data_IF_134891644075
#
_entry.id   IF_134891644075
#
_cell.length_a   1.000
_cell.length_b   1.000
_cell.length_c   1.000
_cell.angle_alpha   90.00
_cell.angle_beta   90.00
_cell.angle_gamma   90.00
#
_symmetry.space_group_name_H-M   'P 1'
#
loop_
_entity.id
_entity.type
_entity.pdbx_description
1 polymer ?
#
# COMPACT_ATOMS: atom_id res chain seq x y z
N UNK A 1 -1.15 20.14 2.75
CA UNK A 1 -1.24 18.33 2.94
C UNK A 1 -1.43 18.05 1.37
N UNK A 2 -0.73 17.58 0.75
CA UNK A 2 -1.24 16.65 -0.70
C UNK A 2 -1.37 15.49 -0.76
N UNK A 3 -2.84 15.22 -1.30
CA UNK A 3 -3.36 13.73 -1.89
C UNK A 3 -2.77 13.41 -2.72
N UNK A 4 -2.02 11.96 -2.83
CA UNK A 4 -1.37 10.66 -3.61
C UNK A 4 -2.44 10.07 -3.88
N UNK A 5 -2.59 9.76 -5.42
CA UNK A 5 -3.48 8.45 -6.09
C UNK A 5 -2.78 7.72 -6.82
N UNK A 6 -2.02 6.65 -6.06
CA UNK A 6 -1.20 5.85 -6.67
C UNK A 6 -1.60 5.73 -7.93
N UNK A 7 -2.85 5.35 -8.58
CA UNK A 7 -3.36 5.54 -10.09
C UNK A 7 -3.24 6.59 -10.81
N UNK A 8 -3.31 7.66 -10.42
CA UNK A 8 -3.21 8.55 -11.36
C UNK A 8 -1.38 9.51 -11.55
N UNK A 9 -0.61 8.14 -11.12
CA UNK A 9 0.82 8.36 -11.11
C UNK A 9 1.16 6.94 -11.93
N UNK A 10 0.42 6.81 -13.14
CA UNK A 10 0.86 5.74 -14.55
C UNK A 10 1.62 6.22 -15.21
N UNK A 11 2.53 5.60 -15.22
CA UNK A 11 4.01 5.74 -16.01
C UNK A 11 4.99 6.32 -15.49
N UNK A 12 4.76 7.06 -14.43
CA UNK A 12 5.90 7.07 -13.71
C UNK A 12 6.83 6.58 -13.40
N UNK A 13 8.07 7.11 -13.29
CA UNK A 13 8.98 6.31 -12.64
C UNK A 13 10.01 6.31 -11.43
N UNK A 14 11.04 6.08 -11.17
CA UNK A 14 10.99 6.34 -9.67
C UNK A 14 11.77 8.19 -9.65
N UNK A 15 12.16 8.38 -10.83
CA UNK A 15 12.74 10.15 -10.78
C UNK A 15 11.25 10.84 -11.03
N UNK A 16 10.39 10.41 -11.69
CA UNK A 16 9.10 11.44 -11.50
C UNK A 16 8.67 11.38 -10.13
N UNK A 17 8.61 10.61 -9.59
CA UNK A 17 8.14 10.54 -8.27
C UNK A 17 9.02 11.42 -7.22
N UNK A 18 10.58 10.98 -6.90
CA UNK A 18 11.42 11.68 -6.35
C UNK A 18 11.74 13.03 -6.82
N UNK A 19 10.78 13.44 -7.95
CA UNK A 19 10.75 14.74 -8.18
C UNK A 19 9.89 15.21 -7.67
N UNK A 20 8.52 15.22 -8.38
CA UNK A 20 7.57 15.52 -7.59
C UNK A 20 7.09 15.55 -5.98
N UNK A 21 7.60 15.02 -5.31
CA UNK A 21 7.89 14.58 -3.58
C UNK A 21 8.91 16.06 -3.50
N UNK A 22 9.97 16.06 -4.46
CA UNK A 22 11.02 17.64 -3.56
C UNK A 22 10.35 18.73 -4.19
N UNK A 23 9.16 18.86 -5.30
CA UNK A 23 9.21 20.25 -5.38
C UNK A 23 7.82 20.61 -4.56
N UNK A 24 7.73 19.40 -3.58
CA UNK A 24 6.39 19.76 -2.97
C UNK A 24 7.30 20.41 -1.72
N UNK A 25 6.81 21.90 -1.43
CA UNK A 25 6.89 22.50 -0.30
C UNK A 25 6.43 21.85 1.19
N UNK A 26 5.23 20.76 1.22
CA UNK A 26 4.92 19.84 2.05
C UNK A 26 5.50 18.67 1.91
N UNK A 27 5.41 18.04 3.33
CA UNK A 27 5.61 16.75 3.87
C UNK A 27 4.59 16.41 4.56
N UNK A 28 3.55 16.63 4.26
CA UNK A 28 2.11 16.25 5.24
C UNK A 28 1.47 15.44 3.69
N UNK A 29 1.48 14.18 3.84
CA UNK A 29 0.61 13.10 2.39
C UNK A 29 -0.48 12.78 2.89
N UNK A 30 -1.54 11.92 1.76
CA UNK A 30 -2.76 11.51 2.06
C UNK A 30 -2.20 10.52 0.77
N UNK A 31 -1.73 9.20 0.83
CA UNK A 31 -1.93 8.22 -0.27
C UNK A 31 -2.95 7.27 0.08
N UNK A 32 -3.72 7.55 -1.27
CA UNK A 32 -4.75 6.53 -1.90
C UNK A 32 -4.56 5.63 -2.46
N UNK A 33 -4.66 4.47 -2.24
CA UNK A 33 -4.87 2.80 -2.76
C UNK A 33 -5.95 2.22 -3.13
N UNK A 34 -6.53 2.22 -4.58
CA UNK A 34 -7.51 1.32 -4.98
C UNK A 34 -7.68 0.12 -4.12
N UNK A 35 -8.71 -0.48 -3.60
CA UNK A 35 -9.32 -1.68 -3.06
C UNK A 35 -10.74 -2.12 -4.48
N UNK A 36 -10.52 -3.08 -5.58
CA UNK A 36 -10.77 -3.38 -6.23
C UNK A 36 -11.37 -4.73 -6.25
N UNK A 37 -11.67 -5.67 -5.12
CA UNK A 37 -11.39 -6.76 -4.70
C UNK A 37 -13.22 -6.63 -4.23
N UNK A 38 -14.33 -7.25 -3.93
CA UNK A 38 -15.19 -7.54 -3.33
C UNK A 38 -15.39 -8.93 -3.24
N UNK A 39 -15.43 -9.09 -2.00
CA UNK A 39 -16.01 -10.79 -1.20
C UNK A 39 -17.31 -10.71 -1.57
N UNK A 40 -17.48 -12.67 -2.09
CA UNK A 40 -18.27 -12.89 -2.46
C UNK A 40 -18.27 -12.82 -4.59
N UNK A 41 -17.40 -12.12 -5.08
CA UNK A 41 -17.59 -11.83 -6.17
C UNK A 41 -16.09 -12.15 -6.86
N UNK A 42 -15.01 -11.65 -5.80
CA UNK A 42 -13.78 -11.43 -6.62
C UNK A 42 -13.51 -12.89 -5.69
N UNK A 43 -12.04 -13.82 -6.18
CA UNK A 43 -11.24 -14.58 -5.59
C UNK A 43 -10.77 -14.45 -3.96
N UNK A 44 -10.84 -15.44 -2.97
CA UNK A 44 -10.68 -15.35 -1.95
C UNK A 44 -8.89 -15.00 -1.90
N UNK A 45 -8.16 -15.74 -2.51
CA UNK A 45 -6.82 -15.20 -2.79
C UNK A 45 -6.35 -13.37 -3.45
N UNK A 46 -7.31 -13.07 -4.20
CA UNK A 46 -7.18 -12.03 -4.90
C UNK A 46 -7.34 -10.63 -3.63
N UNK A 47 -8.42 -10.81 -2.43
CA UNK A 47 -8.72 -10.27 -1.63
C UNK A 47 -7.47 -10.58 -0.83
N UNK A 48 -7.26 -11.57 -0.40
CA UNK A 48 -6.29 -11.48 0.47
C UNK A 48 -5.02 -11.04 0.54
N UNK A 49 -4.43 -10.58 -1.46
CA UNK A 49 -3.61 -10.13 -1.55
C UNK A 49 -3.86 -8.54 -1.58
N UNK A 50 -4.81 -7.90 -1.47
CA UNK A 50 -5.11 -6.70 -1.26
C UNK A 50 -5.07 -6.30 -0.23
N UNK A 51 -5.07 -6.60 0.74
CA UNK A 51 -4.90 -6.64 2.19
C UNK A 51 -3.70 -6.18 2.51
N UNK A 52 -3.09 -7.71 1.93
CA UNK A 52 -1.67 -7.98 2.67
C UNK A 52 -1.21 -6.68 1.76
N UNK A 53 -0.63 -6.08 0.43
CA UNK A 53 -0.39 -5.42 -0.12
C UNK A 53 -0.28 -4.08 0.87
N UNK A 54 -1.52 -3.89 1.36
CA UNK A 54 -2.05 -2.40 1.93
C UNK A 54 -1.58 -2.66 3.23
N UNK A 55 -1.38 -3.75 3.92
CA UNK A 55 -0.68 -3.86 5.38
C UNK A 55 0.56 -3.54 5.25
N UNK A 56 1.03 -3.84 4.06
CA UNK A 56 3.14 -4.43 3.92
C UNK A 56 3.21 -2.58 3.54
N UNK A 57 2.34 -2.20 2.75
CA UNK A 57 2.28 -0.81 2.37
C UNK A 57 2.40 0.35 3.43
N UNK A 58 1.00 0.39 4.62
CA UNK A 58 0.84 1.09 5.57
C UNK A 58 2.23 0.88 6.53
N UNK A 59 2.79 -0.38 7.24
CA UNK A 59 4.51 -0.77 7.60
C UNK A 59 5.33 -0.12 6.76
N UNK A 60 5.53 0.16 5.86
CA UNK A 60 6.75 0.55 5.24
C UNK A 60 6.56 2.07 5.34
N UNK A 61 5.11 2.89 4.92
CA UNK A 61 4.86 4.27 5.36
C UNK A 61 5.01 3.99 6.71
N UNK A 62 4.36 4.16 7.93
CA UNK A 62 5.18 4.43 9.42
C UNK A 62 6.38 4.48 9.24
N UNK A 63 7.29 3.16 8.69
CA UNK A 63 8.65 3.47 9.10
C UNK A 63 9.46 4.63 8.91
N UNK A 64 9.04 5.04 7.76
CA UNK A 64 9.22 6.25 7.19
C UNK A 64 9.02 7.83 7.36
N UNK A 65 7.73 7.78 8.43
CA UNK A 65 7.14 9.01 8.70
C UNK A 65 7.50 9.45 10.37
N UNK A 66 7.05 10.97 10.72
CA UNK A 66 6.68 11.15 11.94
C UNK A 66 5.55 10.56 13.04
N UNK A 67 4.64 10.79 11.45
CA UNK A 67 3.10 10.67 12.03
C UNK A 67 2.58 9.64 10.97
N UNK A 68 1.52 8.80 11.65
CA UNK A 68 1.13 7.99 10.35
C UNK A 68 -0.31 7.16 11.12
N UNK A 69 -1.54 7.67 10.54
CA UNK A 69 -2.34 6.91 10.62
C UNK A 69 -2.93 6.50 9.06
N UNK A 70 -4.10 5.26 9.42
CA UNK A 70 -4.78 4.98 7.90
C UNK A 70 -6.20 4.56 8.22
N UNK A 71 -6.78 4.27 7.02
CA UNK A 71 -8.52 3.95 6.58
C UNK A 71 -8.44 2.57 5.78
N UNK A 72 -8.87 1.46 6.88
CA UNK A 72 -9.43 0.18 5.70
C UNK A 72 -10.19 0.92 5.18
N UNK A 73 -10.65 -0.29 4.35
CA UNK A 73 -11.43 -0.42 3.28
C UNK A 73 -12.30 -2.26 3.62
N UNK A 74 -13.63 -1.64 3.51
CA UNK A 74 -14.35 -2.95 4.20
C UNK A 74 -14.19 -4.00 2.72
N UNK A 75 -14.06 -5.12 2.83
CA UNK A 75 -14.04 -6.64 2.47
C UNK A 75 -15.62 -6.27 1.26
N UNK A 76 -16.58 -6.03 1.86
CA UNK A 76 -17.77 -5.97 1.12
C UNK A 76 -18.27 -5.12 0.12
N UNK A 77 -17.30 -4.34 -0.38
CA UNK A 77 -17.75 -3.24 -1.43
C UNK A 77 -16.25 -2.75 -2.12
N UNK A 78 -15.83 -2.57 -3.63
CA UNK A 78 -15.11 -1.47 -3.98
C UNK A 78 -15.03 -0.54 -2.78
N UNK A 79 -13.47 -0.17 -2.80
CA UNK A 79 -13.37 1.58 -1.98
C UNK A 79 -11.84 1.77 -1.83
N UNK A 80 -10.84 2.64 -1.07
CA UNK A 80 -10.05 2.54 -0.78
C UNK A 80 -9.13 2.63 0.38
N UNK A 81 -8.27 1.94 0.15
CA UNK A 81 -6.72 2.38 1.57
C UNK A 81 -6.62 3.86 1.40
N UNK A 82 -6.62 3.76 2.95
CA UNK A 82 -5.47 5.74 2.45
C UNK A 82 -4.99 6.08 3.95
N UNK A 83 -3.76 6.51 3.60
CA UNK A 83 -2.85 6.27 4.46
C UNK A 83 -2.32 8.21 4.48
N UNK A 84 -2.47 8.49 5.48
CA UNK A 84 -1.93 9.69 6.31
C UNK A 84 -0.46 9.89 6.90
N UNK A 85 0.35 10.66 6.55
CA UNK A 85 1.97 10.66 6.75
C UNK A 85 2.20 11.57 7.12
N UNK A 86 3.03 11.93 7.40
CA UNK A 86 4.00 13.40 8.07
C UNK A 86 5.11 12.65 7.48
N UNK A 87 5.96 12.65 6.35
CA UNK A 87 7.10 12.12 5.62
C UNK A 87 8.47 12.72 6.48
N UNK A 88 9.44 11.57 6.40
CA UNK A 88 10.62 12.01 6.91
C UNK A 88 12.03 11.72 5.82
N UNK A 89 11.17 11.28 4.97
CA UNK A 89 12.67 10.07 4.16
C UNK A 89 12.01 10.27 2.88
N UNK A 90 11.64 11.45 2.04
CA UNK A 90 11.24 11.36 0.56
C UNK A 90 12.01 10.66 -0.41
N UNK A 91 13.02 10.33 -0.21
CA UNK A 91 13.70 8.93 -1.14
C UNK A 91 13.01 7.92 -1.07
N UNK A 92 12.76 7.42 -0.09
CA UNK A 92 12.11 5.87 0.50
C UNK A 92 10.45 6.08 0.07
N UNK A 93 9.99 7.45 0.59
CA UNK A 93 8.22 7.30 0.27
C UNK A 93 8.25 7.46 -1.37
N UNK A 94 9.39 8.02 -2.45
CA UNK A 94 9.34 7.80 -3.74
C UNK A 94 9.69 6.53 -4.21
N UNK A 95 10.54 5.87 -3.73
CA UNK A 95 10.93 4.49 -3.83
C UNK A 95 9.61 3.70 -3.67
N UNK A 96 8.90 3.92 -2.03
CA UNK A 96 7.55 3.21 -2.09
C UNK A 96 6.31 3.14 -3.07
N UNK A 97 6.19 4.69 -3.52
CA UNK A 97 5.13 5.15 -4.12
C UNK A 97 4.95 4.21 -5.65
N UNK A 98 6.67 4.88 -5.79
CA UNK A 98 6.80 3.91 -7.30
C UNK A 98 6.17 2.29 -6.91
N UNK A 99 6.89 1.60 -5.69
CA UNK A 99 6.86 0.06 -5.82
C UNK A 99 4.89 -0.18 -6.01
N UNK A 100 4.18 0.57 -4.95
CA UNK A 100 3.00 0.66 -5.09
C UNK A 100 2.16 0.82 -6.02
N UNK A 101 2.71 1.96 -7.01
CA UNK A 101 1.85 2.09 -8.03
C UNK A 101 2.03 1.04 -9.27
N UNK A 102 2.96 0.09 -9.12
CA UNK A 102 3.05 -0.85 -9.69
C UNK A 102 2.25 -1.76 -9.49
N UNK A 103 2.46 -2.63 -7.99
CA UNK A 103 1.36 -3.69 -7.44
C UNK A 103 -0.31 -3.39 -7.72
N UNK A 104 -0.57 -1.52 -7.38
CA UNK A 104 -2.25 -2.04 -7.87
C UNK A 104 -2.55 -0.53 -8.73
N UNK A 105 -1.88 -0.02 -9.54
CA UNK A 105 -2.12 0.96 -10.15
C UNK A 105 -1.80 1.16 -11.73
N UNK A 106 -1.19 0.08 -12.09
CA UNK A 106 -0.33 0.11 -13.30
C UNK A 106 -0.08 -1.14 -13.71
N UNK A 107 -0.49 -1.62 -15.01
CA UNK A 107 -0.58 -3.08 -15.65
C UNK A 107 0.76 -2.86 -16.76
N UNK A 108 1.54 -1.71 -16.79
CA UNK A 108 2.30 -1.70 -17.87
C UNK A 108 3.41 -1.48 -17.06
N UNK A 109 3.72 -1.26 -15.66
CA UNK A 109 4.72 -1.62 -15.18
C UNK A 109 4.48 -2.76 -14.30
N UNK A 110 5.40 -3.58 -14.49
CA UNK A 110 5.52 -4.89 -14.10
C UNK A 110 6.01 -4.56 -12.47
N UNK A 111 4.98 -5.11 -11.75
CA UNK A 111 5.33 -5.23 -10.31
C UNK A 111 6.95 -5.65 -10.39
N UNK A 112 7.49 -5.09 -9.41
CA UNK A 112 8.76 -5.84 -9.36
C UNK A 112 8.64 -6.48 -8.65
N UNK A 113 9.78 -7.84 -9.16
CA UNK A 113 9.47 -9.50 -8.71
C UNK A 113 10.01 -9.43 -6.58
N UNK A 114 10.85 -7.86 -6.44
CA UNK A 114 10.89 -8.05 -5.26
C UNK A 114 10.13 -7.89 -4.22
N UNK A 115 8.66 -6.89 -4.57
CA UNK A 115 7.79 -6.34 -3.90
C UNK A 115 6.90 -7.38 -3.78
N UNK A 116 6.58 -8.81 -4.44
CA UNK A 116 5.79 -9.56 -4.29
C UNK A 116 6.50 -10.43 -2.38
N UNK A 117 7.32 -10.88 -2.96
CA UNK A 117 8.44 -11.43 -2.42
C UNK A 117 8.77 -11.29 -0.79
N UNK A 118 8.92 -9.48 -0.66
CA UNK A 118 8.88 -8.81 0.43
C UNK A 118 7.45 -8.70 0.93
N UNK A 119 6.26 -8.71 0.24
CA UNK A 119 4.77 -8.90 0.70
C UNK A 119 4.65 -10.11 1.76
N UNK A 120 5.09 -11.27 0.91
CA UNK A 120 5.47 -12.92 1.48
C UNK A 120 6.26 -12.55 2.81
N UNK A 121 7.45 -12.44 2.44
CA UNK A 121 8.40 -12.30 3.88
C UNK A 121 7.87 -11.40 4.86
N UNK A 122 6.89 -10.33 4.71
CA UNK A 122 6.25 -9.61 5.52
C UNK A 122 5.20 -10.44 6.31
N UNK A 123 4.06 -10.94 5.78
CA UNK A 123 3.53 -12.20 6.33
C UNK A 123 4.05 -12.97 6.95
N UNK A 124 4.72 -13.85 6.56
CA UNK A 124 5.58 -14.86 7.19
C UNK A 124 6.44 -14.43 8.82
N UNK A 125 6.98 -12.82 8.48
CA UNK A 125 7.75 -12.16 9.90
C UNK A 125 6.15 -11.80 10.77
N UNK A 126 5.21 -11.40 10.13
CA UNK A 126 4.29 -10.99 11.21
C UNK A 126 3.00 -11.85 11.50
N UNK A 127 3.15 -13.02 11.06
CA UNK A 127 2.38 -14.14 11.60
C UNK A 127 2.06 -14.39 12.60
N UNK A 128 2.19 -14.38 13.81
CA UNK A 128 2.70 -14.57 14.88
C UNK A 128 2.84 -13.19 15.83
N UNK A 129 3.77 -11.94 15.44
CA UNK A 129 3.70 -10.55 15.94
C UNK A 129 2.90 -9.40 15.36
N UNK A 130 2.33 -8.34 16.62
CA UNK A 130 2.06 -7.21 16.26
C UNK A 130 2.72 -6.57 15.03
N UNK A 131 1.73 -5.70 13.88
CA UNK A 131 2.06 -4.83 13.39
C UNK A 131 1.30 -3.47 13.27
N UNK A 132 1.57 -2.10 12.76
CA UNK A 132 1.00 -1.50 12.12
C UNK A 132 0.06 -2.12 11.42
N UNK A 133 -1.29 -1.27 10.93
CA UNK A 133 -2.30 -1.88 9.96
C UNK A 133 -2.22 -3.19 10.07
N UNK A 134 -2.83 -3.39 11.65
CA UNK A 134 -3.25 -5.59 12.41
C UNK A 134 -4.32 -5.30 11.57
N UNK A 135 -5.33 -4.81 11.62
CA UNK A 135 -7.15 -5.09 10.95
C UNK A 135 -6.95 -5.55 9.38
N UNK A 136 -5.61 -4.58 8.42
CA UNK A 136 -5.79 -4.89 7.24
C UNK A 136 -4.92 -6.48 7.08
N UNK A 137 -4.00 -6.88 8.40
CA UNK A 137 -3.49 -8.26 7.97
C UNK A 137 -4.31 -9.05 8.19
N UNK A 138 -4.76 -8.96 9.50
CA UNK A 138 -6.33 -9.29 9.90
C UNK A 138 -6.88 -9.90 8.82
N UNK A 139 -8.16 -8.88 8.36
CA UNK A 139 -8.52 -9.50 7.38
C UNK A 139 -7.93 -10.17 6.05
N UNK A 140 -6.52 -9.74 5.85
CA UNK A 140 -6.08 -10.54 5.02
C UNK A 140 -5.51 -12.01 5.17
N UNK A 141 -5.61 -12.56 6.41
CA UNK A 141 -5.63 -13.66 6.92
C UNK A 141 -6.48 -14.07 6.88
N UNK A 142 -8.10 -14.03 7.03
CA UNK A 142 -9.42 -14.49 7.07
C UNK A 142 -9.63 -14.91 5.58
N UNK A 143 -9.06 -14.64 4.08
CA UNK A 143 -9.56 -14.71 2.91
C UNK A 143 -8.35 -15.61 3.19
N UNK A 144 -7.20 -15.74 3.18
CA UNK A 144 -5.96 -16.64 2.82
C UNK A 144 -5.97 -17.64 3.56
N UNK A 145 -6.94 -18.36 4.88
CA UNK A 145 -7.04 -19.32 5.21
C UNK A 145 -8.56 -20.01 4.85
N UNK A 146 -9.23 -19.34 4.64
CA UNK A 146 -10.60 -19.89 4.25
C UNK A 146 -10.47 -20.71 2.88
N UNK A 147 -10.91 -22.45 3.02
CA UNK A 147 -10.72 -23.31 2.59
C UNK A 147 -11.67 -23.74 1.84
#
# INVERSE_FOLDING_TARGET
MITIKINEFKGYGLEEFTLFLKESEDNVYEIIVPKKTVAGTSANADIAWEYFTAAYIGRQLYEISSEFCYTAATPKRKGEFGFHITARRIEQLAGLLFQASGAFGNAEVAEPVNFTLEVGAFITYFKDKPTVCQDLLDIGKEYHCDK
#
